data_IF_458536754362
#
_entry.id   IF_458536754362
#
_cell.length_a   1.000
_cell.length_b   1.000
_cell.length_c   1.000
_cell.angle_alpha   90.00
_cell.angle_beta   90.00
_cell.angle_gamma   90.00
#
_symmetry.space_group_name_H-M   'P 1'
#
loop_
_entity.id
_entity.type
_entity.pdbx_description
1 polymer ?
#
# COMPACT_ATOMS: atom_id res chain seq x y z
N UNK A 1 3.01 -12.50 18.34
CA UNK A 1 3.20 -11.18 18.58
C UNK A 1 4.95 -11.11 18.45
N UNK A 2 5.31 -11.71 17.54
CA UNK A 2 7.14 -11.74 16.92
C UNK A 2 7.58 -11.89 15.34
N UNK A 3 6.18 -12.47 14.42
CA UNK A 3 6.18 -12.42 13.42
C UNK A 3 5.59 -11.22 12.45
N UNK A 4 5.19 -10.04 13.05
CA UNK A 4 4.02 -9.09 12.48
C UNK A 4 5.39 -7.94 12.50
N UNK A 5 6.59 -7.49 13.28
CA UNK A 5 7.35 -6.95 13.24
C UNK A 5 8.58 -7.37 11.28
N UNK A 6 8.40 -8.10 11.39
CA UNK A 6 9.20 -9.02 10.04
C UNK A 6 8.45 -8.44 8.80
N UNK A 7 7.07 -8.36 8.89
CA UNK A 7 6.81 -7.77 7.40
C UNK A 7 6.73 -5.89 7.35
N UNK A 8 6.81 -5.61 8.67
CA UNK A 8 6.93 -3.75 8.37
C UNK A 8 8.34 -3.66 8.03
N UNK A 9 9.44 -4.42 8.43
CA UNK A 9 10.77 -4.27 8.07
C UNK A 9 10.64 -4.76 6.53
N UNK A 10 10.57 -5.82 6.24
CA UNK A 10 10.73 -6.11 4.85
C UNK A 10 10.19 -4.87 3.43
N UNK A 11 9.47 -3.93 3.84
CA UNK A 11 8.75 -3.10 2.44
C UNK A 11 9.70 -2.15 2.96
N UNK A 12 11.19 -1.57 3.92
CA UNK A 12 11.92 -1.38 3.48
C UNK A 12 13.27 -1.43 2.86
N UNK A 13 13.16 -3.00 3.22
CA UNK A 13 15.02 -3.92 2.45
C UNK A 13 14.90 -3.34 0.97
N UNK A 14 13.28 -3.78 0.48
CA UNK A 14 13.70 -3.64 -0.99
C UNK A 14 14.20 -2.58 -1.78
N UNK A 15 14.61 -1.14 -1.19
CA UNK A 15 14.77 -0.13 -1.71
C UNK A 15 16.65 0.17 -1.39
N UNK A 16 17.04 -0.90 -0.78
CA UNK A 16 18.59 -1.38 -1.14
C UNK A 16 19.19 -2.64 -1.88
N UNK A 17 18.57 -3.60 -2.78
CA UNK A 17 18.74 -4.42 -3.39
C UNK A 17 18.80 -3.94 -5.16
N UNK A 18 20.32 -3.27 -5.64
CA UNK A 18 20.39 -2.93 -6.66
C UNK A 18 20.54 -4.40 -7.28
N UNK A 19 19.84 -4.93 -8.08
CA UNK A 19 20.61 -5.94 -8.97
C UNK A 19 19.48 -5.58 -10.82
N UNK A 20 20.75 -5.13 -11.56
CA UNK A 20 20.13 -4.74 -12.87
C UNK A 20 19.50 -5.79 -13.50
N UNK A 21 18.82 -5.38 -14.39
CA UNK A 21 17.85 -5.91 -15.61
C UNK A 21 16.75 -4.93 -15.78
N UNK A 22 16.48 -4.95 -16.76
CA UNK A 22 15.39 -4.43 -17.21
C UNK A 22 13.85 -4.24 -16.20
N UNK A 23 13.71 -3.69 -15.31
CA UNK A 23 13.01 -3.76 -14.54
C UNK A 23 10.94 -3.90 -15.30
N UNK A 24 11.10 -4.09 -16.61
CA UNK A 24 9.68 -4.35 -17.13
C UNK A 24 9.31 -5.89 -17.01
N UNK A 25 8.18 -6.30 -16.81
CA UNK A 25 7.41 -8.00 -16.81
C UNK A 25 7.40 -8.08 -15.44
N UNK A 26 6.98 -9.68 -15.64
CA UNK A 26 6.83 -10.02 -14.25
C UNK A 26 8.00 -10.58 -13.10
N UNK A 27 8.67 -10.17 -11.94
CA UNK A 27 9.27 -11.09 -11.11
C UNK A 27 8.69 -12.21 -10.01
N UNK A 28 8.79 -12.87 -9.99
CA UNK A 28 8.58 -13.71 -8.88
C UNK A 28 10.12 -14.34 -7.94
N UNK A 29 10.03 -14.12 -6.87
CA UNK A 29 10.59 -14.47 -5.52
C UNK A 29 9.94 -15.36 -4.86
N UNK A 30 10.32 -16.68 -4.45
CA UNK A 30 9.87 -17.79 -3.72
C UNK A 30 11.14 -18.16 -2.55
N UNK A 31 10.66 -17.77 -1.30
CA UNK A 31 11.11 -18.61 -0.18
C UNK A 31 9.84 -19.39 0.72
N UNK A 32 10.93 -20.63 1.64
CA UNK A 32 9.49 -21.72 2.15
C UNK A 32 8.44 -21.00 2.64
N UNK A 33 8.00 -19.82 3.17
CA UNK A 33 7.22 -18.83 3.91
C UNK A 33 6.72 -18.08 3.20
N UNK A 34 6.98 -17.80 2.15
CA UNK A 34 6.52 -16.37 1.21
C UNK A 34 6.64 -16.50 -0.38
N UNK A 35 5.65 -16.40 -0.96
CA UNK A 35 6.32 -16.16 -2.79
C UNK A 35 5.82 -14.98 -3.15
N UNK A 36 5.72 -13.94 -3.52
CA UNK A 36 5.62 -12.46 -4.15
C UNK A 36 6.33 -12.93 -5.04
N UNK A 37 5.35 -12.31 -6.70
CA UNK A 37 5.17 -11.50 -7.42
C UNK A 37 4.69 -10.51 -7.71
N UNK A 38 5.75 -9.57 -8.54
CA UNK A 38 5.70 -8.34 -8.78
C UNK A 38 5.32 -8.14 -10.78
N UNK A 39 4.83 -7.13 -11.13
CA UNK A 39 4.31 -7.40 -12.51
C UNK A 39 4.42 -5.24 -12.72
N UNK A 40 5.55 -5.31 -13.88
CA UNK A 40 5.51 -3.64 -14.20
C UNK A 40 5.23 -3.71 -15.30
N UNK A 41 4.17 -2.91 -16.10
CA UNK A 41 3.86 -2.52 -17.56
C UNK A 41 5.25 -2.09 -18.06
N UNK A 42 4.95 -2.41 -19.18
CA UNK A 42 5.96 -1.70 -20.16
C UNK A 42 5.71 -0.14 -20.30
N UNK A 43 6.89 0.52 -19.83
CA UNK A 43 6.96 2.10 -19.95
C UNK A 43 6.66 2.89 -18.16
N UNK A 44 6.57 1.85 -17.41
CA UNK A 44 5.94 2.37 -16.33
C UNK A 44 6.85 2.51 -15.43
N UNK A 45 8.30 2.35 -15.72
CA UNK A 45 9.44 2.93 -14.81
C UNK A 45 9.59 3.74 -14.27
N UNK A 46 9.46 4.74 -15.00
CA UNK A 46 9.69 6.72 -14.92
C UNK A 46 8.32 7.48 -14.79
N UNK A 47 7.19 6.44 -13.97
CA UNK A 47 5.93 6.99 -14.35
C UNK A 47 5.70 7.11 -12.73
N UNK A 48 5.28 8.63 -12.20
CA UNK A 48 5.29 8.39 -10.76
C UNK A 48 4.32 8.19 -10.28
N UNK A 49 2.85 7.72 -11.10
CA UNK A 49 1.90 6.97 -10.89
C UNK A 49 1.90 5.98 -12.22
N UNK A 50 2.50 4.36 -11.55
CA UNK A 50 2.64 3.55 -12.67
C UNK A 50 1.31 2.61 -12.54
N UNK A 51 0.54 3.22 -13.25
CA UNK A 51 -0.99 2.30 -13.52
C UNK A 51 -0.52 0.89 -14.07
N UNK A 52 -1.57 -0.12 -13.10
CA UNK A 52 -1.26 -1.55 -13.55
C UNK A 52 -0.24 -2.45 -13.16
N UNK A 53 0.85 -1.39 -12.72
CA UNK A 53 1.69 -2.24 -11.66
C UNK A 53 0.65 -3.15 -10.40
N UNK A 54 1.04 -4.36 -10.46
CA UNK A 54 0.80 -5.43 -9.20
C UNK A 54 1.91 -5.95 -8.59
N UNK A 55 1.51 -6.12 -7.08
CA UNK A 55 2.60 -7.22 -6.29
C UNK A 55 1.38 -8.03 -5.16
N UNK A 56 1.62 -9.05 -5.79
CA UNK A 56 1.40 -10.35 -4.93
C UNK A 56 1.92 -11.05 -3.81
N UNK A 57 1.68 -11.04 -2.13
CA UNK A 57 2.61 -11.74 -1.75
C UNK A 57 1.38 -12.93 -1.11
N UNK A 58 1.85 -14.40 -1.10
CA UNK A 58 1.07 -15.31 -0.70
C UNK A 58 2.02 -16.23 0.32
N UNK A 59 1.37 -16.46 1.17
CA UNK A 59 2.13 -17.40 2.00
C UNK A 59 1.69 -19.28 1.56
N UNK A 60 2.57 -20.18 1.18
CA UNK A 60 1.40 -20.73 0.51
C UNK A 60 1.48 -22.40 1.30
N UNK A 61 1.55 -22.01 2.80
CA UNK A 61 1.49 -22.55 3.86
C UNK A 61 0.23 -22.64 4.35
N UNK A 62 -0.62 -21.39 4.31
CA UNK A 62 -1.50 -21.15 4.96
C UNK A 62 -2.84 -20.93 3.67
N UNK A 63 -2.26 -20.03 2.72
CA UNK A 63 -2.96 -19.93 2.05
C UNK A 63 -3.39 -17.96 1.85
N UNK A 64 -2.78 -17.48 3.03
CA UNK A 64 -2.91 -15.86 3.27
C UNK A 64 -2.77 -15.39 2.23
N UNK A 65 -3.28 -13.99 1.99
CA UNK A 65 -2.28 -13.27 0.42
C UNK A 65 -2.72 -11.64 0.56
N UNK A 66 -1.63 -11.12 0.15
CA UNK A 66 -1.92 -9.51 -0.30
C UNK A 66 -1.81 -9.25 -1.33
N UNK A 67 -2.45 -8.61 -1.96
CA UNK A 67 -2.47 -7.79 -3.75
C UNK A 67 -2.51 -6.44 -3.96
N UNK A 68 -1.55 -6.05 -3.98
CA UNK A 68 -1.65 -4.28 -4.50
C UNK A 68 -1.85 -4.39 -5.99
N UNK A 69 -2.53 -3.49 -6.20
CA UNK A 69 -2.50 -2.91 -8.16
C UNK A 69 -2.84 -1.17 -7.68
N UNK A 70 -1.76 -0.87 -8.47
CA UNK A 70 -1.63 0.47 -8.84
C UNK A 70 -3.19 0.82 -9.96
N UNK A 71 -4.14 1.86 -9.30
CA UNK A 71 -5.39 1.67 -9.96
C UNK A 71 -5.54 2.96 -10.88
N UNK A 72 -4.77 4.48 -10.60
CA UNK A 72 -5.19 5.13 -11.31
C UNK A 72 -4.83 6.67 -10.21
N UNK A 73 -5.15 7.87 -11.19
CA UNK A 73 -5.35 8.71 -10.09
C UNK A 73 -6.03 9.66 -9.82
N UNK A 74 -6.47 9.89 -8.26
CA UNK A 74 -7.35 10.76 -7.84
C UNK A 74 -7.40 12.12 -7.13
N UNK A 75 -8.05 13.04 -7.65
CA UNK A 75 -8.17 14.68 -7.08
C UNK A 75 -9.03 14.68 -5.79
N UNK A 76 -7.80 14.94 -4.51
CA UNK A 76 -8.30 15.27 -3.60
C UNK A 76 -7.80 16.48 -2.83
N UNK A 77 -8.86 17.24 -2.99
CA UNK A 77 -8.60 18.59 -2.47
C UNK A 77 -7.93 19.60 -3.42
N UNK A 78 -7.81 19.58 -4.80
CA UNK A 78 -6.66 19.68 -5.70
C UNK A 78 -5.68 19.37 -6.05
N UNK A 79 -5.44 18.55 -5.24
CA UNK A 79 -4.10 17.55 -5.25
C UNK A 79 -4.46 16.30 -6.17
N UNK A 80 -3.58 16.21 -7.01
CA UNK A 80 -3.00 14.96 -8.20
C UNK A 80 -2.68 13.66 -7.23
N UNK A 81 -3.00 12.94 -6.49
CA UNK A 81 -2.82 11.37 -5.99
C UNK A 81 -3.25 10.39 -6.74
N UNK A 82 -1.77 9.71 -7.05
CA UNK A 82 -1.78 8.01 -7.09
C UNK A 82 -2.23 7.20 -6.40
N UNK A 83 -3.11 6.29 -7.20
CA UNK A 83 -4.03 5.14 -5.90
C UNK A 83 -3.50 3.96 -6.18
N UNK A 84 -3.52 3.52 -4.71
CA UNK A 84 -3.59 1.85 -4.88
C UNK A 84 -4.04 1.14 -4.09
N UNK A 85 -4.66 0.20 -4.70
CA UNK A 85 -5.69 -0.92 -3.77
C UNK A 85 -4.78 -2.09 -3.58
N UNK A 86 -5.13 -2.65 -1.74
CA UNK A 86 -4.49 -3.65 -1.48
C UNK A 86 -5.54 -4.49 -0.69
N UNK A 87 -5.33 -5.37 -1.12
CA UNK A 87 -6.52 -6.71 -0.87
C UNK A 87 -5.87 -8.12 0.20
N UNK A 88 -6.38 -7.81 0.76
CA UNK A 88 -5.95 -9.27 2.27
C UNK A 88 -7.07 -10.22 2.32
N UNK A 89 -6.21 -11.53 2.19
CA UNK A 89 -7.43 -12.76 2.14
C UNK A 89 -6.51 -13.87 3.10
N UNK A 90 -7.13 -14.42 4.16
CA UNK A 90 -8.38 -14.16 4.33
C UNK A 90 -8.20 -12.26 5.03
N UNK A 91 -9.26 -12.02 5.96
CA UNK A 91 -9.42 -11.00 6.36
C UNK A 91 -8.53 -10.84 7.74
N UNK A 92 -7.82 -10.07 8.22
CA UNK A 92 -6.43 -9.98 9.21
C UNK A 92 -7.24 -8.48 10.12
N UNK A 93 -7.27 -8.59 11.50
CA UNK A 93 -7.73 -7.53 12.16
C UNK A 93 -9.04 -6.83 11.42
N UNK A 94 -9.97 -7.37 11.36
CA UNK A 94 -10.98 -6.38 10.63
C UNK A 94 -11.27 -6.14 9.01
N UNK A 95 -9.50 -5.57 8.92
CA UNK A 95 -8.85 -5.50 7.22
C UNK A 95 -9.37 -6.21 6.24
N UNK A 96 -9.81 -5.92 5.85
CA UNK A 96 -9.95 -6.92 4.56
C UNK A 96 -9.88 -5.84 3.15
N UNK A 97 -9.62 -4.91 3.02
CA UNK A 97 -8.94 -4.20 1.98
C UNK A 97 -8.37 -2.97 2.11
N UNK A 98 -7.58 -2.16 1.81
CA UNK A 98 -6.82 -0.72 1.96
C UNK A 98 -7.04 0.35 1.13
N UNK A 99 -6.76 0.93 0.97
CA UNK A 99 -7.01 2.13 -0.15
C UNK A 99 -5.42 2.94 0.29
N UNK A 100 -4.75 2.99 -0.86
CA UNK A 100 -3.55 4.17 -0.24
C UNK A 100 -3.41 5.06 -1.15
N UNK A 101 -3.56 6.49 -1.33
CA UNK A 101 -3.17 7.20 -1.59
C UNK A 101 -1.79 8.17 -1.47
N UNK A 102 -1.40 8.55 -2.64
CA UNK A 102 0.03 9.63 -2.42
C UNK A 102 0.18 10.73 -3.46
N UNK A 103 0.80 11.78 -3.47
CA UNK A 103 1.03 12.79 -3.65
C UNK A 103 2.85 13.02 -4.78
N UNK A 104 3.11 13.23 -5.45
CA UNK A 104 4.33 13.38 -6.32
C UNK A 104 5.38 13.93 -5.84
N UNK A 105 5.16 14.76 -4.76
CA UNK A 105 5.81 15.68 -3.95
C UNK A 105 5.75 14.68 -2.32
N UNK A 106 5.82 13.39 -2.44
CA UNK A 106 5.41 12.69 -1.20
C UNK A 106 5.18 13.45 0.79
N UNK A 107 4.61 14.90 0.16
CA UNK A 107 3.86 15.39 1.69
C UNK A 107 2.36 15.36 1.65
N UNK A 108 1.47 14.76 0.20
CA UNK A 108 0.10 14.24 1.00
C UNK A 108 -0.16 13.16 0.79
N UNK A 109 -0.74 12.30 1.69
CA UNK A 109 -0.51 10.63 2.01
C UNK A 109 -2.10 10.59 2.25
N UNK A 110 -2.69 9.63 1.94
CA UNK A 110 -4.39 9.26 2.52
C UNK A 110 -3.97 7.46 2.71
N UNK A 111 -4.65 7.00 3.90
CA UNK A 111 -4.86 5.74 3.56
C UNK A 111 -5.90 5.50 4.73
N UNK A 112 -6.60 4.23 3.59
CA UNK A 112 -7.88 4.07 4.27
C UNK A 112 -8.58 2.86 4.23
N UNK A 113 -8.38 2.27 5.71
CA UNK A 113 -8.54 0.51 5.47
C UNK A 113 -10.12 0.35 5.32
N UNK A 114 -10.91 -1.17 5.00
CA UNK A 114 -11.84 -1.28 5.35
C UNK A 114 -12.41 -2.59 5.51
N UNK A 115 -13.26 -2.58 6.35
CA UNK A 115 -13.75 -4.08 6.30
C UNK A 115 -14.40 -4.54 5.59
N UNK A 116 -14.65 -6.22 5.61
CA UNK A 116 -15.60 -6.58 4.76
C UNK A 116 -16.67 -6.35 3.88
N UNK A 117 -17.48 -5.60 4.73
CA UNK A 117 -18.21 -5.16 4.02
C UNK A 117 -18.21 -3.47 2.98
N UNK A 118 -17.00 -2.86 3.18
CA UNK A 118 -16.57 -1.95 2.30
C UNK A 118 -16.82 -0.56 3.49
N UNK A 119 -17.11 -0.73 4.69
CA UNK A 119 -16.86 0.63 5.62
C UNK A 119 -15.80 1.12 6.02
N UNK A 120 -15.41 2.33 6.61
CA UNK A 120 -14.22 2.52 6.68
C UNK A 120 -13.98 1.81 8.06
N UNK A 121 -12.81 1.08 7.96
CA UNK A 121 -12.69 0.79 9.71
C UNK A 121 -11.44 1.65 10.32
N UNK A 122 -10.65 2.25 9.62
CA UNK A 122 -9.79 3.67 10.00
C UNK A 122 -9.65 4.21 8.73
N UNK A 123 -8.97 5.75 9.09
CA UNK A 123 -8.51 5.91 8.11
C UNK A 123 -7.00 7.26 8.30
N UNK A 124 -6.33 7.30 8.02
CA UNK A 124 -4.77 8.22 8.43
C UNK A 124 -5.22 9.22 7.14
N UNK A 125 -5.06 10.52 7.24
CA UNK A 125 -4.44 11.20 6.72
C UNK A 125 -3.31 12.09 6.68
N UNK A 126 -2.46 12.95 5.91
CA UNK A 126 -1.57 13.78 5.49
C UNK A 126 -1.69 14.77 4.81
N UNK A 127 -2.39 16.08 4.54
CA UNK A 127 -2.70 16.94 3.77
C UNK A 127 -2.45 18.12 4.37
N UNK A 128 -1.48 19.13 3.69
CA UNK A 128 -0.78 20.07 3.82
C UNK A 128 -0.42 20.40 5.22
N UNK A 129 0.65 19.61 5.71
CA UNK A 129 1.15 19.43 7.11
C UNK A 129 0.17 19.34 7.96
N UNK A 130 -1.56 18.40 7.95
CA UNK A 130 -1.89 18.30 8.80
C UNK A 130 -2.11 16.48 9.03
N UNK A 131 -2.03 16.33 9.91
CA UNK A 131 -2.22 14.55 9.99
C UNK A 131 -3.90 14.59 10.82
N UNK A 132 -4.23 14.26 10.34
CA UNK A 132 -5.87 13.27 11.26
C UNK A 132 -5.62 11.75 11.24
N UNK A 133 -6.16 10.73 12.06
CA UNK A 133 -6.49 9.94 12.16
C UNK A 133 -7.93 9.81 12.32
N UNK A 134 -8.59 8.66 11.56
CA UNK A 134 -10.41 8.24 11.97
C UNK A 134 -10.33 7.02 12.30
N UNK A 135 -10.77 6.81 13.48
CA UNK A 135 -10.39 5.55 14.13
C UNK A 135 -12.21 4.30 13.79
N UNK A 136 -12.23 3.32 13.95
CA UNK A 136 -13.18 2.23 13.78
C UNK A 136 -14.18 3.25 14.40
N UNK A 137 -14.34 3.96 15.24
CA UNK A 137 -15.97 4.35 15.82
C UNK A 137 -16.13 5.92 14.77
N UNK A 138 -15.20 6.28 13.92
CA UNK A 138 -15.33 7.48 13.42
C UNK A 138 -14.76 8.84 14.10
N UNK A 139 -14.00 8.48 15.27
CA UNK A 139 -13.91 10.02 16.28
C UNK A 139 -12.22 9.82 15.49
N UNK A 140 -12.11 11.54 14.94
CA UNK A 140 -11.10 12.22 14.68
C UNK A 140 -10.31 12.46 15.18
N UNK A 141 -9.12 12.70 15.36
CA UNK A 141 -7.89 13.23 16.15
C UNK A 141 -6.91 13.43 15.24
N UNK A 142 -6.74 14.94 15.33
CA UNK A 142 -5.78 15.92 14.71
C UNK A 142 -4.36 16.21 15.32
N UNK A 143 -3.49 16.25 14.22
CA UNK A 143 -2.62 16.86 14.90
C UNK A 143 -1.57 18.02 13.65
N UNK A 144 -1.13 19.11 14.07
CA UNK A 144 -0.47 19.96 13.30
C UNK A 144 0.89 19.68 13.25
N UNK A 145 1.65 19.37 12.27
CA UNK A 145 3.06 18.94 11.56
C UNK A 145 3.67 20.32 11.44
N UNK A 146 3.96 20.87 12.91
CA UNK A 146 4.51 22.01 13.27
C UNK A 146 6.04 21.59 14.01
N UNK A 147 7.40 21.90 13.21
CA UNK A 147 8.39 21.96 13.80
C UNK A 147 8.11 22.57 15.55
#
# INVERSE_FOLDING_TARGET
MKKMWILIFMVAALITAGCAGDDTGTTTFTDDDLEVTTNIPEGAEDQWCPVGTTWEAVNPQTGESMTMAITGTETVNGIEMCKAIVEIEPVVDGIAKMEYLWAENGESVIWTNYDESGNVHSKITILDGKMSITDENGEVMEFGTTE
#
